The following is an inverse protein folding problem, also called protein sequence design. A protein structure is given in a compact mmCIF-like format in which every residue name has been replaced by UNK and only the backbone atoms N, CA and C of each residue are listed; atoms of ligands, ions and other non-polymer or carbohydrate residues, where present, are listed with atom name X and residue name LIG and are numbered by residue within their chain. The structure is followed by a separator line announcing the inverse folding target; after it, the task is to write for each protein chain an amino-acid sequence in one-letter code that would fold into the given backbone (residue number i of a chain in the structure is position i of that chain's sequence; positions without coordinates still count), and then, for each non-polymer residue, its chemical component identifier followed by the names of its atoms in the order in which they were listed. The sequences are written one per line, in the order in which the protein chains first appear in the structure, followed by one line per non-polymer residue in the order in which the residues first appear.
data_IF_933119635713
#
_entry.id   IF_933119635713
#
_cell.length_a   1.000
_cell.length_b   1.000
_cell.length_c   1.000
_cell.angle_alpha   90.00
_cell.angle_beta   90.00
_cell.angle_gamma   90.00
#
_symmetry.space_group_name_H-M   'P 1'
#
loop_
_entity.id
_entity.type
_entity.pdbx_description
1 polymer ?
#
# COMPACT_ATOMS: atom_id res chain seq x y z
N UNK A 1 -9.06 -4.58 -1.21
CA UNK A 1 -8.42 -5.49 -1.76
C UNK A 1 -8.73 -5.65 -2.77
N UNK A 2 -7.84 -7.07 -4.15
CA UNK A 2 -8.50 -7.50 -5.45
C UNK A 2 -7.91 -9.04 -4.90
N UNK A 3 -8.63 -9.75 -6.35
CA UNK A 3 -8.47 -11.20 -6.57
C UNK A 3 -8.28 -11.09 -8.08
N UNK A 4 -7.31 -12.65 -8.33
CA UNK A 4 -6.95 -12.96 -9.23
C UNK A 4 -7.44 -14.28 -9.49
N UNK A 5 -7.39 -15.27 -10.75
CA UNK A 5 -7.60 -16.16 -11.33
C UNK A 5 -6.40 -16.57 -11.48
N UNK A 6 -5.84 -18.03 -11.04
CA UNK A 6 -4.84 -18.69 -11.40
C UNK A 6 -5.07 -20.20 -11.63
N UNK A 7 -5.17 -20.39 -13.46
CA UNK A 7 -5.44 -21.42 -14.03
C UNK A 7 -4.72 -23.36 -13.62
N UNK A 8 -3.13 -22.59 -13.21
CA UNK A 8 -2.44 -23.45 -12.56
C UNK A 8 -1.36 -22.71 -11.42
N UNK A 9 -0.58 -23.43 -11.18
CA UNK A 9 0.48 -23.09 -10.33
C UNK A 9 1.34 -21.81 -10.57
N UNK A 10 0.82 -21.64 -11.91
CA UNK A 10 1.97 -20.50 -12.24
C UNK A 10 1.75 -19.68 -13.12
N UNK A 11 0.12 -20.17 -14.43
CA UNK A 11 -0.75 -19.30 -14.87
C UNK A 11 -1.73 -18.26 -14.56
N UNK A 12 -1.88 -17.42 -14.73
CA UNK A 12 -3.33 -16.41 -15.07
C UNK A 12 -4.21 -17.34 -16.00
N UNK A 13 -5.22 -17.29 -15.41
CA UNK A 13 -6.11 -17.50 -16.60
C UNK A 13 -6.48 -16.41 -17.12
N UNK A 14 -6.52 -15.12 -17.42
CA UNK A 14 -6.32 -14.20 -17.63
C UNK A 14 -5.38 -12.80 -17.31
N UNK A 15 -5.06 -11.30 -18.19
CA UNK A 15 -5.52 -10.56 -17.44
C UNK A 15 -5.32 -9.77 -16.80
N UNK A 16 -6.43 -10.22 -15.78
CA UNK A 16 -7.52 -9.20 -15.09
C UNK A 16 -7.46 -9.37 -13.59
N UNK A 17 -7.58 -8.29 -13.02
CA UNK A 17 -7.61 -7.93 -11.31
C UNK A 17 -8.96 -7.68 -11.16
N UNK A 18 -9.98 -8.25 -9.84
CA UNK A 18 -10.92 -7.54 -9.84
C UNK A 18 -10.95 -7.39 -8.28
N UNK A 19 -11.61 -6.23 -8.26
CA UNK A 19 -11.73 -5.74 -6.58
C UNK A 19 -13.13 -6.80 -6.19
N UNK A 20 -12.47 -7.23 -4.46
CA UNK A 20 -12.85 -7.94 -3.79
C UNK A 20 -13.65 -7.24 -2.62
N UNK A 21 -13.86 -5.48 -2.83
CA UNK A 21 -14.52 -5.38 -1.46
C UNK A 21 -15.76 -5.41 -1.19
N UNK A 22 -16.56 -5.60 -2.46
CA UNK A 22 -18.12 -5.91 -2.25
C UNK A 22 -18.23 -7.45 -1.72
N UNK A 23 -17.27 -8.32 -2.00
CA UNK A 23 -17.80 -9.85 -2.06
C UNK A 23 -17.14 -10.28 -0.30
N UNK A 24 -16.45 -9.35 0.47
CA UNK A 24 -15.62 -9.19 1.64
C UNK A 24 -16.87 -8.69 2.48
N UNK A 25 -17.41 -7.24 2.14
CA UNK A 25 -18.61 -7.07 2.61
C UNK A 25 -19.24 -8.13 3.24
N UNK A 26 -19.99 -8.88 2.19
CA UNK A 26 -21.29 -9.77 2.13
C UNK A 26 -20.67 -10.74 2.47
N UNK A 27 -19.04 -11.49 3.22
CA UNK A 27 -18.32 -12.64 3.96
C UNK A 27 -18.51 -12.23 5.16
N UNK A 28 -18.26 -10.65 5.49
CA UNK A 28 -18.59 -10.31 6.65
C UNK A 28 -19.69 -10.39 7.41
N UNK A 29 -20.95 -9.84 6.60
CA UNK A 29 -22.53 -10.00 6.89
C UNK A 29 -22.53 -11.78 7.21
N UNK A 30 -22.24 -12.02 6.92
CA UNK A 30 -22.72 -13.71 6.73
C UNK A 30 -21.57 -15.10 7.64
N UNK A 31 -20.36 -13.99 8.11
CA UNK A 31 -19.29 -15.16 8.52
C UNK A 31 -20.16 -15.86 9.91
N UNK A 32 -19.73 -16.93 10.14
CA UNK A 32 -20.26 -17.91 11.34
C UNK A 32 -19.10 -18.37 11.84
N UNK A 33 -18.94 -18.22 13.16
CA UNK A 33 -17.96 -19.13 13.83
C UNK A 33 -16.22 -19.03 13.04
N UNK A 34 -16.37 -17.90 12.34
CA UNK A 34 -15.02 -16.97 11.70
C UNK A 34 -15.04 -18.55 10.38
N UNK A 35 -16.19 -18.75 9.51
CA UNK A 35 -16.22 -19.26 8.23
C UNK A 35 -17.04 -19.06 7.92
N UNK A 36 -17.20 -18.54 6.46
CA UNK A 36 -18.16 -18.62 5.09
C UNK A 36 -18.32 -19.58 4.50
N UNK A 37 -19.61 -19.70 3.82
CA UNK A 37 -20.12 -20.44 2.83
C UNK A 37 -19.52 -20.17 1.23
N UNK A 38 -18.92 -21.66 0.62
CA UNK A 38 -18.11 -21.70 -0.71
C UNK A 38 -18.79 -21.02 -1.20
N UNK A 39 -20.08 -20.90 -1.20
CA UNK A 39 -20.77 -19.74 -2.38
C UNK A 39 -20.53 -18.23 -2.27
N UNK A 40 -19.82 -17.49 -1.25
CA UNK A 40 -19.53 -16.52 -0.91
C UNK A 40 -18.38 -16.48 -1.58
N UNK A 41 -17.02 -17.50 -1.71
CA UNK A 41 -16.06 -17.47 -2.39
C UNK A 41 -16.01 -16.35 -3.52
N UNK A 42 -14.74 -15.66 -4.24
CA UNK A 42 -15.02 -15.13 -5.39
C UNK A 42 -14.48 -16.52 -6.23
N UNK A 43 -15.28 -16.22 -7.57
CA UNK A 43 -15.00 -16.93 -8.19
C UNK A 43 -14.92 -16.26 -9.68
N UNK A 44 -13.65 -16.93 -10.61
CA UNK A 44 -13.27 -16.37 -11.65
C UNK A 44 -14.75 -16.32 -12.93
N UNK A 45 -15.32 -15.54 -13.56
CA UNK A 45 -15.57 -15.37 -14.58
C UNK A 45 -15.65 -16.00 -15.90
N UNK A 46 -14.25 -16.09 -15.88
CA UNK A 46 -14.19 -17.23 -17.10
C UNK A 46 -14.22 -18.51 -16.95
N UNK A 47 -13.22 -19.14 -15.75
CA UNK A 47 -13.43 -20.15 -15.64
C UNK A 47 -14.26 -21.21 -14.97
N UNK A 48 -15.09 -20.31 -13.78
CA UNK A 48 -15.41 -20.61 -12.51
C UNK A 48 -14.97 -20.84 -11.47
N UNK A 49 -13.06 -21.37 -11.56
CA UNK A 49 -12.29 -21.33 -10.33
C UNK A 49 -12.47 -20.63 -9.02
N UNK A 50 -12.52 -20.96 -8.08
CA UNK A 50 -12.14 -19.76 -6.99
C UNK A 50 -11.30 -19.04 -7.24
N UNK A 51 -11.39 -17.53 -6.92
CA UNK A 51 -10.18 -16.58 -7.35
C UNK A 51 -8.71 -16.77 -6.45
N UNK A 52 -8.03 -16.19 -5.59
CA UNK A 52 -6.83 -15.85 -4.62
C UNK A 52 -6.53 -14.58 -4.76
N UNK A 53 -6.23 -14.21 -3.36
CA UNK A 53 -6.23 -12.89 -2.94
C UNK A 53 -4.55 -12.24 -3.89
N UNK A 54 -4.90 -11.22 -4.73
CA UNK A 54 -4.05 -10.84 -5.55
C UNK A 54 -3.00 -10.31 -4.74
N UNK A 55 -1.65 -11.19 -4.31
CA UNK A 55 -0.63 -10.74 -3.10
C UNK A 55 0.61 -10.95 -3.43
N UNK A 56 1.96 -10.13 -3.77
CA UNK A 56 3.02 -10.79 -3.81
C UNK A 56 4.19 -11.59 -4.03
N UNK A 57 3.19 -12.76 -4.38
CA UNK A 57 4.25 -14.02 -4.47
C UNK A 57 4.66 -14.72 -5.42
N UNK A 58 4.80 -15.87 -5.53
CA UNK A 58 5.67 -16.48 -7.51
C UNK A 58 4.48 -16.69 -8.05
N UNK A 59 3.48 -16.58 -7.55
CA UNK A 59 2.04 -16.12 -8.48
C UNK A 59 1.22 -14.93 -8.69
N UNK A 60 2.58 -13.66 -8.37
CA UNK A 60 1.69 -12.81 -8.54
C UNK A 60 1.40 -12.27 -10.17
N UNK A 61 0.44 -11.62 -10.42
CA UNK A 61 -0.03 -11.43 -11.65
C UNK A 61 0.18 -9.64 -12.14
N UNK A 62 1.41 -9.65 -12.79
CA UNK A 62 1.80 -8.64 -13.35
C UNK A 62 0.99 -7.94 -14.39
N UNK A 63 -0.59 -7.78 -14.72
CA UNK A 63 -1.34 -7.37 -15.75
C UNK A 63 -1.19 -5.93 -15.87
N UNK A 64 -1.83 -5.71 -16.89
CA UNK A 64 -2.26 -4.27 -17.26
C UNK A 64 -2.48 -3.11 -15.81
N UNK A 65 -3.37 -3.33 -15.24
CA UNK A 65 -3.39 -2.74 -14.04
C UNK A 65 -2.30 -2.71 -13.34
N UNK A 66 -1.49 -3.40 -12.72
CA UNK A 66 -0.35 -3.77 -12.23
C UNK A 66 0.63 -2.71 -12.83
N UNK A 67 0.79 -2.97 -14.11
CA UNK A 67 2.11 -1.49 -15.42
C UNK A 67 1.71 -0.45 -15.12
N UNK A 68 0.08 -0.22 -15.49
CA UNK A 68 -0.05 1.26 -15.40
C UNK A 68 -0.01 1.81 -14.08
N UNK A 69 -0.15 1.38 -12.90
CA UNK A 69 0.34 1.55 -11.35
C UNK A 69 1.75 1.83 -11.76
N UNK A 70 2.26 1.19 -11.74
CA UNK A 70 3.45 1.43 -11.98
C UNK A 70 4.11 2.34 -12.58
N UNK A 71 3.51 2.77 -13.85
CA UNK A 71 3.93 4.07 -14.97
C UNK A 71 3.62 5.20 -13.89
N UNK A 72 2.46 5.10 -13.63
CA UNK A 72 1.81 6.55 -12.89
C UNK A 72 2.73 6.58 -11.37
N UNK A 73 3.23 5.56 -11.05
CA UNK A 73 4.27 6.22 -10.01
C UNK A 73 5.60 6.15 -10.38
N UNK A 74 5.87 6.00 -11.30
CA UNK A 74 7.42 6.43 -11.89
C UNK A 74 7.38 7.87 -12.54
N UNK A 75 5.85 8.36 -13.47
CA UNK A 75 5.85 9.28 -13.29
C UNK A 75 5.42 10.17 -12.41
N UNK A 76 4.82 9.99 -11.11
CA UNK A 76 5.17 11.15 -9.96
C UNK A 76 6.60 11.01 -9.18
N UNK A 77 7.54 9.56 -9.19
CA UNK A 77 8.42 9.82 -8.77
C UNK A 77 9.48 11.16 -10.01
N UNK A 78 9.60 11.19 -11.23
CA UNK A 78 9.91 11.79 -12.27
C UNK A 78 9.48 13.09 -11.91
N UNK A 79 8.13 13.47 -11.81
CA UNK A 79 7.73 15.04 -11.94
C UNK A 79 8.40 15.58 -10.37
N UNK A 80 8.19 15.15 -9.37
CA UNK A 80 8.46 15.50 -8.18
C UNK A 80 9.97 15.27 -7.40
N UNK A 81 10.45 14.36 -7.52
CA UNK A 81 11.58 13.65 -7.06
C UNK A 81 12.97 13.62 -8.12
N UNK A 82 12.80 14.04 -9.23
CA UNK A 82 14.26 13.79 -10.29
C UNK A 82 14.18 15.02 -11.18
N UNK A 83 12.99 15.97 -11.48
CA UNK A 83 13.46 16.60 -12.44
C UNK A 83 13.65 18.17 -11.77
N UNK A 84 13.99 18.42 -10.25
CA UNK A 84 14.81 19.54 -10.04
C UNK A 84 13.13 20.08 -9.77
N UNK A 85 12.26 20.18 -8.98
CA UNK A 85 11.57 20.76 -8.77
C UNK A 85 11.45 21.48 -7.25
N UNK A 86 10.92 22.85 -7.34
CA UNK A 86 11.16 23.58 -5.96
C UNK A 86 10.22 23.07 -4.62
N UNK A 87 9.14 21.94 -5.00
CA UNK A 87 8.68 21.77 -4.66
C UNK A 87 9.09 20.44 -2.81
N UNK A 88 8.65 21.19 -1.64
CA UNK A 88 8.86 20.13 -1.14
C UNK A 88 7.73 18.96 -0.83
N UNK A 89 8.60 17.39 -0.65
CA UNK A 89 7.93 16.41 -0.57
C UNK A 89 7.92 15.50 0.42
N UNK A 90 6.73 15.09 1.24
CA UNK A 90 6.40 14.39 2.37
C UNK A 90 6.05 12.87 2.05
N UNK A 91 7.17 12.20 2.09
CA UNK A 91 6.96 10.54 1.58
C UNK A 91 6.47 10.45 3.14
N UNK A 92 4.82 9.40 3.31
CA UNK A 92 4.11 9.56 4.29
C UNK A 92 4.06 7.59 4.56
N UNK A 93 5.10 7.24 5.27
CA UNK A 93 4.43 6.05 5.63
C UNK A 93 4.10 5.44 7.01
N UNK A 94 2.73 4.82 6.71
CA UNK A 94 1.74 4.81 7.30
C UNK A 94 1.97 2.66 7.99
N UNK A 95 2.02 2.35 8.80
CA UNK A 95 2.11 0.97 9.39
C UNK A 95 2.69 0.08 8.85
N UNK A 96 3.80 0.39 8.32
CA UNK A 96 4.69 -0.71 7.11
C UNK A 96 5.49 -1.70 8.27
N UNK A 97 5.03 -2.78 8.06
CA UNK A 97 5.78 -3.86 8.93
C UNK A 97 7.56 -4.12 8.44
N UNK A 98 8.11 -4.57 9.63
CA UNK A 98 9.49 -5.09 9.16
C UNK A 98 9.96 -5.59 8.31
N UNK A 99 9.00 -6.84 7.50
CA UNK A 99 9.14 -7.93 6.99
C UNK A 99 9.23 -7.75 5.56
N UNK A 100 8.75 -6.66 4.77
CA UNK A 100 9.51 -6.23 3.34
C UNK A 100 10.29 -4.62 2.88
N UNK A 101 10.77 -4.43 4.10
CA UNK A 101 11.35 -2.99 4.26
C UNK A 101 11.79 -2.56 2.57
N UNK A 102 11.93 -3.35 1.60
CA UNK A 102 12.55 -2.82 0.74
C UNK A 102 11.67 -2.85 -0.56
N UNK A 103 10.28 -3.09 -0.16
CA UNK A 103 9.17 -1.88 -0.67
C UNK A 103 8.68 -0.70 -0.86
N UNK A 104 8.74 -0.54 0.64
CA UNK A 104 8.41 0.83 0.81
C UNK A 104 9.58 1.39 1.76
N UNK A 105 10.00 1.31 2.90
CA UNK A 105 10.69 1.43 3.48
C UNK A 105 12.29 1.83 3.75
N UNK A 106 13.00 1.02 2.89
CA UNK A 106 14.06 1.26 2.24
C UNK A 106 14.74 2.18 1.21
N UNK A 107 13.92 2.47 -0.09
CA UNK A 107 13.43 3.25 -1.10
C UNK A 107 12.78 4.54 -0.31
N UNK A 108 11.92 4.59 0.69
CA UNK A 108 12.03 6.03 1.16
C UNK A 108 12.94 6.51 1.67
N UNK A 109 13.55 5.72 2.75
CA UNK A 109 14.71 6.64 3.21
C UNK A 109 15.93 6.90 1.91
N UNK A 110 16.15 6.13 1.04
CA UNK A 110 16.85 6.58 -0.18
C UNK A 110 16.85 7.81 -0.90
N UNK A 111 15.34 7.72 -1.31
CA UNK A 111 15.02 9.15 -1.80
C UNK A 111 15.11 10.17 -0.89
N UNK A 112 14.42 10.13 0.92
CA UNK A 112 14.99 11.04 1.18
C UNK A 112 16.53 11.84 1.57
N UNK A 113 17.29 10.52 1.82
CA UNK A 113 19.04 10.88 1.61
C UNK A 113 19.45 11.73 0.51
N UNK A 114 18.94 11.34 -0.39
CA UNK A 114 19.59 11.78 -2.18
C UNK A 114 18.92 13.35 -2.06
N UNK A 115 17.89 13.78 -1.65
CA UNK A 115 17.31 14.68 -2.23
C UNK A 115 16.98 15.59 -0.86
N UNK A 116 17.39 16.90 -0.90
CA UNK A 116 16.98 18.00 0.42
C UNK A 116 16.03 18.53 0.54
N UNK A 117 15.15 18.67 -0.45
CA UNK A 117 13.80 18.68 -0.48
C UNK A 117 12.31 17.43 0.02
N UNK A 118 12.88 16.57 0.26
CA UNK A 118 12.17 15.05 0.74
C UNK A 118 12.18 15.08 2.01
N UNK A 119 11.50 15.10 3.02
CA UNK A 119 11.43 14.69 4.32
C UNK A 119 10.57 13.53 4.39
N UNK A 120 10.66 12.43 5.42
CA UNK A 120 10.16 11.61 5.92
C UNK A 120 9.21 11.09 6.85
N UNK A 121 8.39 10.95 6.81
CA UNK A 121 7.76 10.73 7.93
C UNK A 121 6.68 9.15 8.45
N UNK A 122 7.09 8.79 9.21
CA UNK A 122 6.32 7.88 9.64
C UNK A 122 5.70 7.26 10.70
N UNK A 123 4.46 6.38 10.40
CA UNK A 123 3.41 6.26 11.47
C UNK A 123 3.40 5.27 11.65
N UNK A 124 3.64 4.84 13.06
CA UNK A 124 3.63 3.18 12.97
C UNK A 124 3.41 2.88 14.77
N UNK A 125 2.62 2.12 15.24
CA UNK A 125 2.15 1.66 16.50
C UNK A 125 3.74 0.92 17.36
N UNK A 126 4.88 0.55 17.01
CA UNK A 126 5.75 -0.29 17.07
C UNK A 126 6.63 0.99 17.50
N UNK A 127 8.07 1.30 18.66
CA UNK A 127 8.79 2.38 18.55
C UNK A 127 10.05 1.89 17.98
N UNK A 128 10.26 3.17 16.93
CA UNK A 128 11.41 2.66 16.50
C UNK A 128 11.83 4.31 16.03
N UNK A 129 13.18 4.63 15.52
CA UNK A 129 13.49 5.38 15.24
C UNK A 129 13.82 6.15 13.15
N UNK A 130 14.26 7.18 13.30
CA UNK A 130 14.91 7.46 11.89
C UNK A 130 16.02 6.74 11.91
N UNK A 131 16.39 6.11 10.98
CA UNK A 131 18.02 5.95 10.23
C UNK A 131 18.69 7.44 10.70
N UNK A 132 19.77 6.94 10.99
CA UNK A 132 20.77 8.02 11.35
C UNK A 132 21.20 9.57 10.22
N UNK A 133 21.38 8.83 9.44
CA UNK A 133 21.28 9.50 7.90
C UNK A 133 20.43 10.35 7.37
N UNK A 134 19.59 9.74 8.05
CA UNK A 134 18.36 10.98 7.88
C UNK A 134 17.42 11.67 8.57
N UNK A 135 18.12 11.39 9.69
CA UNK A 135 17.28 11.85 10.83
C UNK A 135 17.17 13.24 11.51
N UNK A 136 17.35 13.99 10.59
CA UNK A 136 17.52 15.41 10.28
C UNK A 136 16.35 15.89 9.31
N UNK A 137 16.16 15.11 8.17
CA UNK A 137 14.81 14.92 7.52
C UNK A 137 14.05 14.00 7.76
N UNK A 138 13.76 13.64 8.61
CA UNK A 138 12.50 12.67 8.98
C UNK A 138 12.46 12.42 10.39
N UNK A 139 10.83 12.13 10.49
CA UNK A 139 10.25 12.01 11.72
C UNK A 139 9.16 10.34 11.98
N UNK A 140 9.37 10.21 13.29
CA UNK A 140 8.90 8.87 13.32
C UNK A 140 7.75 8.92 14.37
N UNK A 141 6.38 8.88 14.41
CA UNK A 141 5.67 8.91 15.64
C UNK A 141 5.22 7.90 15.97
N UNK A 142 5.12 7.20 17.39
CA UNK A 142 5.12 5.67 17.81
C UNK A 142 3.22 5.86 18.21
N UNK A 143 2.66 5.73 17.66
CA UNK A 143 0.80 5.26 18.17
C UNK A 143 -0.04 4.88 17.17
N UNK A 144 -1.47 5.14 17.69
CA UNK A 144 -2.16 4.13 17.00
C UNK A 144 -2.66 4.96 15.68
N UNK A 145 -2.14 4.51 14.53
CA UNK A 145 -3.01 5.57 13.28
C UNK A 145 -4.36 6.33 13.15
N UNK A 146 -5.19 5.83 14.04
CA UNK A 146 -6.66 6.15 13.32
C UNK A 146 -6.73 7.79 14.50
N UNK A 147 -5.66 7.27 16.06
CA UNK A 147 -5.80 8.22 16.78
C UNK A 147 -4.89 9.35 15.69
N UNK A 148 -3.64 9.11 16.01
CA UNK A 148 -2.98 9.90 15.32
C UNK A 148 -2.91 11.21 13.80
N UNK A 149 -3.60 10.20 13.03
CA UNK A 149 -4.71 11.02 11.95
C UNK A 149 -5.81 11.82 12.38
N UNK A 150 -6.27 10.97 13.20
CA UNK A 150 -7.50 12.51 13.39
C UNK A 150 -7.00 13.59 14.58
N UNK A 151 -5.98 13.26 15.17
CA UNK A 151 -5.66 14.43 15.94
C UNK A 151 -4.98 15.56 14.61
N UNK A 152 -4.03 14.96 14.10
CA UNK A 152 -3.44 15.40 12.67
C UNK A 152 -4.51 16.26 12.31
N UNK A 153 -5.90 15.85 11.68
CA UNK A 153 -6.66 16.18 11.31
C UNK A 153 -7.20 17.58 11.84
N UNK A 154 -7.57 17.72 12.86
CA UNK A 154 -7.93 18.13 14.02
C UNK A 154 -7.13 19.78 13.96
N UNK A 155 -6.27 19.21 14.09
CA UNK A 155 -4.86 21.02 14.48
C UNK A 155 -4.76 21.31 13.26
N UNK A 156 -4.85 20.44 11.93
CA UNK A 156 -4.51 21.42 10.70
C UNK A 156 -5.91 22.23 10.89
N UNK A 157 -7.52 21.56 10.59
CA UNK A 157 -8.43 22.60 10.45
C UNK A 157 -8.33 23.70 11.85
N UNK A 158 -8.05 23.48 12.86
CA UNK A 158 -7.53 24.46 13.80
C UNK A 158 -6.94 26.13 13.34
N UNK A 159 -6.11 25.54 12.64
CA UNK A 159 -5.18 26.81 11.71
C UNK A 159 -5.75 27.53 10.77
N UNK A 160 -6.52 27.13 9.88
CA UNK A 160 -7.31 27.72 9.01
C UNK A 160 -8.42 28.95 9.60
N UNK A 161 -8.81 28.79 10.84
CA UNK A 161 -9.35 30.21 11.46
C UNK A 161 -8.59 31.19 11.84
#
# INVERSE_FOLDING_TARGET
GSEMCIRDSSQPCHDQIYSNVEMIRRMNENIRELRVTSELLPRCNECGRIMVPWVRDDTFLEGKDWREGVRRYENFLKKYLMNGTDKNVVLLELGVGEMTPSIIKLPFWEMTYKNEKVFYACLNQKKSSTPEHIKDKGIYIAGDLAETLRDLKENIAGKEM
#
